data_IF_249461929237
#
_entry.id   IF_249461929237
#
_cell.length_a   1.000
_cell.length_b   1.000
_cell.length_c   1.000
_cell.angle_alpha   90.00
_cell.angle_beta   90.00
_cell.angle_gamma   90.00
#
_symmetry.space_group_name_H-M   'P 1'
#
loop_
_entity.id
_entity.type
_entity.pdbx_description
1 polymer ?
#
# COMPACT_ATOMS: atom_id res chain seq x y z
N UNK A 1 21.40 1.64 18.98
CA UNK A 1 20.18 0.65 18.87
C UNK A 1 19.02 1.66 18.57
N UNK A 2 18.67 1.39 18.38
CA UNK A 2 17.14 2.53 17.60
C UNK A 2 16.09 2.46 19.21
N UNK A 3 16.08 2.98 20.03
CA UNK A 3 15.02 2.33 21.36
C UNK A 3 13.81 3.07 21.24
N UNK A 4 12.83 1.97 21.47
CA UNK A 4 11.56 2.45 21.14
C UNK A 4 10.93 3.18 22.67
N UNK A 5 10.45 4.00 22.63
CA UNK A 5 9.80 4.96 23.54
C UNK A 5 8.52 4.57 23.80
N UNK A 6 8.53 4.42 24.84
CA UNK A 6 7.04 3.66 25.51
C UNK A 6 5.89 5.09 25.73
N UNK A 7 4.76 4.74 25.02
CA UNK A 7 3.88 5.77 25.23
C UNK A 7 3.55 5.98 26.51
N UNK A 8 3.72 7.52 27.09
CA UNK A 8 3.15 7.98 28.16
C UNK A 8 1.91 7.95 28.08
N UNK A 9 0.87 8.31 27.25
CA UNK A 9 -0.38 8.76 26.66
C UNK A 9 -1.46 7.30 27.00
N UNK A 10 -1.92 6.73 28.14
CA UNK A 10 -2.76 5.91 28.31
C UNK A 10 -4.18 6.19 27.52
N UNK A 11 -4.15 5.70 26.22
CA UNK A 11 -5.17 5.98 25.59
C UNK A 11 -6.70 5.03 26.33
N UNK A 12 -6.87 5.67 27.40
CA UNK A 12 -8.69 5.21 27.60
C UNK A 12 -10.02 5.53 26.80
N UNK A 13 -9.95 4.18 25.60
CA UNK A 13 -11.28 4.67 25.18
C UNK A 13 -12.05 4.03 25.79
N UNK A 14 -13.41 4.90 26.68
CA UNK A 14 -14.90 4.24 26.28
C UNK A 14 -15.29 4.30 25.70
N UNK A 15 -15.50 2.81 25.49
CA UNK A 15 -16.30 2.38 23.87
C UNK A 15 -17.62 1.44 24.35
N UNK A 16 -18.70 2.39 24.07
CA UNK A 16 -20.14 1.81 24.31
C UNK A 16 -20.19 1.07 23.07
N UNK A 17 -21.21 -0.19 23.49
CA UNK A 17 -21.46 -1.37 22.59
C UNK A 17 -22.01 -0.74 21.35
N UNK A 18 -22.53 0.69 21.04
CA UNK A 18 -22.99 1.38 19.84
C UNK A 18 -21.76 1.92 18.99
N UNK A 19 -20.88 2.29 19.67
CA UNK A 19 -19.52 2.60 19.22
C UNK A 19 -18.95 2.01 18.77
N UNK A 20 -19.03 0.71 19.06
CA UNK A 20 -17.81 -0.29 18.38
C UNK A 20 -18.98 -1.03 17.26
N UNK A 21 -19.73 -1.43 16.87
CA UNK A 21 -20.69 -1.95 16.05
C UNK A 21 -20.66 -0.83 14.94
N UNK A 22 -20.87 0.95 15.46
CA UNK A 22 -20.55 1.38 14.14
C UNK A 22 -19.33 1.55 13.44
N UNK A 23 -18.20 1.27 14.08
CA UNK A 23 -16.67 1.01 13.96
C UNK A 23 -16.06 0.28 12.99
N UNK A 24 -16.90 -1.16 13.51
CA UNK A 24 -17.15 -2.08 12.23
C UNK A 24 -17.70 -2.19 11.03
N UNK A 25 -18.57 -1.69 11.26
CA UNK A 25 -19.65 -1.65 10.11
C UNK A 25 -18.48 -0.57 8.80
N UNK A 26 -18.06 0.33 9.42
CA UNK A 26 -17.57 1.50 8.59
C UNK A 26 -15.53 0.79 8.23
N UNK A 27 -15.34 -0.14 9.20
CA UNK A 27 -14.33 -0.86 9.03
C UNK A 27 -14.14 -2.05 7.67
N UNK A 28 -15.43 -2.73 7.74
CA UNK A 28 -16.06 -3.94 6.82
C UNK A 28 -16.57 -2.57 5.69
N UNK A 29 -16.73 -2.03 5.67
CA UNK A 29 -17.10 -1.37 4.44
C UNK A 29 -15.64 -1.05 3.82
N UNK A 30 -14.94 0.14 4.20
CA UNK A 30 -13.47 -0.09 3.30
C UNK A 30 -13.25 -0.89 3.15
N UNK A 31 -13.08 -2.23 4.02
CA UNK A 31 -11.97 -3.14 3.42
C UNK A 31 -13.17 -4.22 2.52
N UNK A 32 -13.98 -3.75 2.23
CA UNK A 32 -14.85 -4.95 1.08
C UNK A 32 -15.00 -3.67 0.01
N UNK A 33 -14.48 -2.58 0.02
CA UNK A 33 -14.43 -2.06 -1.66
C UNK A 33 -13.10 -1.25 -1.17
N UNK A 34 -12.01 -1.77 -1.23
CA UNK A 34 -10.75 -1.00 -1.68
C UNK A 34 -10.28 -1.11 -3.24
N UNK A 35 -9.82 0.16 -3.60
CA UNK A 35 -9.79 0.64 -5.08
C UNK A 35 -8.28 0.33 -5.35
N UNK A 36 -7.44 -0.66 -5.64
CA UNK A 36 -5.87 -0.14 -6.07
C UNK A 36 -5.69 0.62 -7.40
N UNK A 37 -4.81 1.23 -6.83
CA UNK A 37 -4.52 2.10 -7.80
C UNK A 37 -3.59 1.18 -8.68
N UNK A 38 -3.83 0.92 -10.20
CA UNK A 38 -2.95 0.64 -11.55
C UNK A 38 -1.83 1.04 -11.50
N UNK A 39 -0.61 0.74 -10.56
CA UNK A 39 0.67 1.20 -10.67
C UNK A 39 1.20 -0.40 -11.27
N UNK A 40 2.51 -0.05 -11.53
CA UNK A 40 3.78 -1.19 -12.10
C UNK A 40 4.80 -0.81 -12.79
N UNK A 41 6.02 -1.22 -12.13
CA UNK A 41 6.76 -0.64 -12.59
C UNK A 41 8.59 -1.75 -13.34
N UNK A 42 7.79 -2.92 -13.00
CA UNK A 42 8.83 -4.30 -13.00
C UNK A 42 8.01 -5.21 -12.92
N UNK A 43 8.62 -6.63 -13.04
CA UNK A 43 7.89 -8.21 -13.36
C UNK A 43 6.63 -8.16 -12.52
N UNK A 44 6.87 -7.74 -11.21
CA UNK A 44 5.25 -8.35 -9.89
C UNK A 44 4.53 -7.31 -10.77
N UNK A 45 4.45 -6.43 -11.71
CA UNK A 45 3.35 -6.05 -12.09
C UNK A 45 2.53 -7.07 -13.26
N UNK A 46 2.89 -7.91 -13.85
CA UNK A 46 2.57 -9.56 -14.52
C UNK A 46 1.70 -10.24 -13.21
N UNK A 47 2.27 -10.43 -12.43
CA UNK A 47 1.79 -11.06 -11.48
C UNK A 47 0.47 -10.70 -10.85
N UNK A 48 0.65 -8.84 -10.55
CA UNK A 48 -1.13 -8.42 -10.48
C UNK A 48 -1.83 -8.63 -11.51
N UNK A 49 -0.82 -8.09 -13.07
CA UNK A 49 -1.98 -8.16 -14.26
C UNK A 49 -2.88 -9.53 -14.34
N UNK A 50 -2.02 -11.10 -13.95
CA UNK A 50 -2.51 -12.09 -13.30
C UNK A 50 -3.72 -12.09 -12.89
N UNK A 51 -3.90 -11.08 -11.12
CA UNK A 51 -4.78 -11.33 -10.42
C UNK A 51 -6.15 -10.70 -10.90
N UNK A 52 -5.76 -9.56 -11.83
CA UNK A 52 -7.03 -8.83 -12.77
C UNK A 52 -7.79 -10.23 -13.79
N UNK A 53 -7.19 -10.97 -14.28
CA UNK A 53 -7.47 -11.90 -15.01
C UNK A 53 -8.76 -12.56 -14.54
N UNK A 54 -9.53 -13.33 -15.36
CA UNK A 54 -10.81 -14.35 -15.56
C UNK A 54 -10.00 -15.74 -14.33
N UNK A 55 -8.89 -15.90 -14.42
CA UNK A 55 -8.18 -17.05 -13.14
C UNK A 55 -8.54 -16.80 -11.73
N UNK A 56 -8.12 -16.09 -11.62
CA UNK A 56 -8.22 -15.18 -10.17
C UNK A 56 -9.13 -14.26 -9.86
N UNK A 57 -9.55 -13.45 -10.82
CA UNK A 57 -10.39 -12.52 -10.46
C UNK A 57 -10.72 -11.53 -9.14
N UNK A 58 -10.05 -10.75 -9.72
CA UNK A 58 -9.91 -9.79 -8.58
C UNK A 58 -10.79 -8.83 -7.95
N UNK A 59 -11.79 -8.75 -9.31
CA UNK A 59 -12.88 -7.75 -8.48
C UNK A 59 -14.17 -8.98 -7.21
N UNK A 60 -13.74 -10.14 -7.31
CA UNK A 60 -14.37 -10.82 -6.45
C UNK A 60 -14.27 -10.08 -4.99
N UNK A 61 -13.10 -9.65 -4.55
CA UNK A 61 -12.97 -9.09 -3.03
C UNK A 61 -13.36 -7.83 -2.83
N UNK A 62 -14.45 -7.39 -4.07
CA UNK A 62 -14.45 -5.64 -4.21
C UNK A 62 -13.16 -5.34 -4.69
N UNK A 63 -12.21 -5.64 -5.28
CA UNK A 63 -10.72 -4.54 -5.78
C UNK A 63 -11.10 -4.24 -6.90
N UNK A 64 -11.36 -3.09 -7.38
CA UNK A 64 -11.22 -2.28 -8.66
C UNK A 64 -10.06 -1.46 -8.65
N UNK A 65 -9.44 -2.08 -10.05
CA UNK A 65 -8.63 -1.68 -10.19
C UNK A 65 -8.40 0.11 -11.07
N UNK A 66 -8.59 1.09 -10.63
CA UNK A 66 -8.34 2.33 -11.19
C UNK A 66 -6.66 2.98 -11.63
N UNK A 67 -7.28 3.81 -12.95
CA UNK A 67 -6.09 4.39 -13.00
C UNK A 67 -5.39 5.59 -12.74
N UNK A 68 -6.54 6.09 -11.63
CA UNK A 68 -6.42 7.58 -11.40
C UNK A 68 -5.71 7.95 -9.71
N UNK A 69 -4.74 8.41 -9.47
CA UNK A 69 -4.69 7.94 -7.95
C UNK A 69 -5.57 8.80 -7.24
N UNK A 70 -6.40 10.19 -7.28
CA UNK A 70 -7.46 10.47 -6.90
C UNK A 70 -8.75 9.65 -6.33
N UNK A 71 -8.75 8.86 -6.92
CA UNK A 71 -9.98 7.56 -6.98
C UNK A 71 -9.42 6.34 -6.32
N UNK A 72 -8.22 6.69 -5.71
CA UNK A 72 -7.18 5.04 -5.53
C UNK A 72 -7.05 5.42 -4.21
N UNK A 73 -7.50 4.27 -3.46
CA UNK A 73 -7.69 4.03 -2.03
C UNK A 73 -6.59 3.30 -1.50
N UNK A 74 -5.79 2.21 -2.22
CA UNK A 74 -4.95 1.43 -2.02
C UNK A 74 -3.61 1.44 -3.27
N UNK A 75 -2.54 1.45 -2.45
CA UNK A 75 -1.75 1.38 -3.45
C UNK A 75 -0.42 0.20 -3.30
N UNK A 76 -0.40 -0.35 -4.47
CA UNK A 76 0.20 -1.90 -4.40
C UNK A 76 1.24 -1.41 -5.05
N UNK A 77 2.57 -1.52 -4.44
CA UNK A 77 4.12 -1.20 -5.48
C UNK A 77 4.76 -2.24 -5.49
N UNK A 78 4.34 -2.37 -6.91
CA UNK A 78 4.54 -3.84 -7.63
C UNK A 78 5.91 -3.72 -8.88
N UNK A 79 6.72 -3.82 -8.36
CA UNK A 79 8.03 -3.36 -8.98
C UNK A 79 9.26 -2.85 -8.18
N UNK A 80 10.03 -2.97 -9.02
CA UNK A 80 11.41 -2.36 -8.77
C UNK A 80 11.08 -0.46 -9.12
N UNK A 81 11.44 0.19 -7.89
CA UNK A 81 11.83 1.77 -7.71
C UNK A 81 13.29 2.15 -8.07
N UNK A 82 13.14 2.96 -8.78
CA UNK A 82 14.28 3.77 -9.29
C UNK A 82 14.06 5.40 -9.11
N UNK A 83 15.64 5.71 -8.54
CA UNK A 83 15.72 7.09 -8.16
C UNK A 83 15.01 8.18 -8.94
N UNK A 84 14.80 7.87 -10.25
CA UNK A 84 13.95 8.32 -11.03
C UNK A 84 12.34 8.55 -10.91
N UNK A 85 12.19 6.91 -10.37
CA UNK A 85 10.85 7.04 -10.04
C UNK A 85 10.08 7.50 -8.31
N UNK A 86 11.16 7.25 -7.89
CA UNK A 86 10.80 7.96 -6.27
C UNK A 86 10.17 8.88 -6.18
N UNK A 87 10.18 10.07 -6.55
CA UNK A 87 9.68 11.21 -6.76
C UNK A 87 8.74 10.97 -7.11
N UNK A 88 8.32 10.72 -8.52
CA UNK A 88 6.85 10.42 -9.04
C UNK A 88 6.08 9.16 -8.09
N UNK A 89 6.36 8.47 -7.40
CA UNK A 89 5.50 7.61 -6.52
C UNK A 89 5.03 7.91 -5.05
N UNK A 90 5.88 9.09 -4.74
CA UNK A 90 5.90 10.45 -3.64
C UNK A 90 4.59 11.14 -3.60
N UNK A 91 5.03 11.61 -4.88
CA UNK A 91 3.49 12.34 -5.67
C UNK A 91 2.13 12.13 -6.28
N UNK A 92 2.13 10.29 -6.58
CA UNK A 92 0.91 9.72 -6.75
C UNK A 92 0.47 9.20 -5.15
N UNK A 93 1.29 8.86 -3.88
CA UNK A 93 0.77 8.62 -2.27
C UNK A 93 0.30 10.06 -1.85
N UNK A 94 1.26 11.23 -2.76
CA UNK A 94 0.37 12.47 -2.05
C UNK A 94 -1.13 12.98 -2.59
N UNK A 95 -1.15 12.38 -3.75
CA UNK A 95 -2.50 12.79 -4.80
C UNK A 95 -3.85 11.67 -4.18
N UNK A 96 -3.61 10.60 -3.60
CA UNK A 96 -4.21 10.04 -3.03
C UNK A 96 -5.14 10.26 -2.24
N UNK A 97 -6.64 10.01 -1.74
CA UNK A 97 -7.26 10.38 -0.15
C UNK A 97 -7.19 9.72 0.50
N UNK A 98 -7.40 10.62 1.88
CA UNK A 98 -7.45 9.76 2.97
C UNK A 98 -8.81 8.78 3.34
N UNK A 99 -9.15 7.73 3.88
CA UNK A 99 -7.56 7.04 4.34
C UNK A 99 -7.10 5.87 3.01
N UNK A 100 -5.41 6.30 3.04
CA UNK A 100 -4.79 5.73 1.98
C UNK A 100 -3.97 4.00 2.82
N UNK A 101 -3.97 2.84 1.98
CA UNK A 101 -3.00 1.90 2.25
C UNK A 101 -2.66 1.94 1.15
N UNK A 102 -0.86 1.34 1.65
CA UNK A 102 -0.01 0.91 1.05
C UNK A 102 0.71 -0.41 1.62
N UNK A 103 0.68 -1.43 0.19
CA UNK A 103 1.12 -2.55 0.15
C UNK A 103 2.70 -2.78 -0.38
N UNK A 104 3.66 -3.17 -0.02
CA UNK A 104 4.54 -3.75 -0.88
C UNK A 104 4.74 -4.69 -1.09
N UNK A 105 4.76 -5.14 -2.69
CA UNK A 105 4.56 -6.47 -3.32
C UNK A 105 6.08 -6.73 -4.39
N UNK A 106 6.98 -7.95 -3.55
CA UNK A 106 7.84 -8.14 -4.37
C UNK A 106 9.13 -8.00 -3.38
N UNK A 107 10.26 -8.48 -3.10
CA UNK A 107 11.14 -8.61 -2.89
C UNK A 107 11.88 -6.84 -2.89
N UNK A 108 11.95 -6.68 -4.24
CA UNK A 108 12.18 -5.35 -4.45
C UNK A 108 11.80 -3.93 -3.50
N UNK A 109 10.55 -4.42 -3.53
CA UNK A 109 10.04 -3.03 -3.01
C UNK A 109 10.18 -3.09 -1.28
N UNK A 110 10.41 -4.56 -0.74
CA UNK A 110 10.94 -4.68 0.96
C UNK A 110 12.06 -4.35 1.21
N UNK A 111 13.29 -4.52 0.59
CA UNK A 111 14.74 -4.57 0.46
C UNK A 111 15.19 -3.69 -0.26
N UNK A 112 14.92 -4.19 -2.10
CA UNK A 112 15.47 -4.03 -2.52
C UNK A 112 15.91 -4.85 -3.29
N UNK A 113 15.64 -6.31 -3.01
CA UNK A 113 15.67 -7.58 -3.24
C UNK A 113 17.23 -7.74 -4.01
N UNK A 114 16.70 -8.06 -5.46
CA UNK A 114 18.42 -8.96 -5.74
C UNK A 114 19.41 -7.33 -6.16
N UNK A 115 18.25 -6.23 -6.40
CA UNK A 115 19.50 -5.16 -6.30
C UNK A 115 19.85 -4.32 -5.19
N UNK A 116 19.76 -4.84 -4.11
CA UNK A 116 20.27 -3.93 -2.82
C UNK A 116 21.56 -4.36 -2.64
N UNK A 117 22.36 -5.10 -3.54
CA UNK A 117 24.21 -5.52 -3.37
C UNK A 117 24.78 -4.12 -4.00
N UNK A 118 24.50 -4.21 -5.83
CA UNK A 118 25.57 -3.58 -6.52
C UNK A 118 24.83 -2.74 -7.36
N UNK A 119 23.30 -2.36 -7.24
CA UNK A 119 22.39 -1.42 -7.81
C UNK A 119 22.53 0.43 -7.32
N UNK A 120 23.35 1.20 -7.87
CA UNK A 120 23.45 2.69 -7.80
C UNK A 120 22.36 3.37 -7.91
N UNK A 121 21.50 2.99 -8.66
CA UNK A 121 20.05 3.67 -9.10
C UNK A 121 18.56 3.22 -8.75
N UNK A 122 18.60 2.16 -7.80
CA UNK A 122 16.94 1.84 -6.89
C UNK A 122 16.88 1.93 -5.49
N UNK A 123 15.88 1.98 -5.21
CA UNK A 123 15.75 2.52 -3.99
C UNK A 123 15.28 1.39 -3.29
N UNK A 124 16.58 1.15 -2.17
CA UNK A 124 16.06 -0.17 -1.14
C UNK A 124 15.14 0.04 -0.39
N UNK A 125 14.25 -0.56 -1.10
CA UNK A 125 13.26 -0.48 -0.13
C UNK A 125 12.32 0.57 0.04
N UNK A 126 11.04 0.78 -0.34
CA UNK A 126 9.54 1.64 -0.47
C UNK A 126 9.17 2.41 0.73
N UNK A 127 10.09 1.50 1.58
CA UNK A 127 9.28 2.14 3.39
C UNK A 127 10.23 3.55 3.21
N UNK A 128 11.11 3.57 2.82
CA UNK A 128 12.11 5.19 2.84
C UNK A 128 10.92 6.10 2.37
N UNK A 129 10.15 5.81 1.68
CA UNK A 129 9.82 6.76 0.21
C UNK A 129 8.30 7.48 0.97
N UNK A 130 7.73 6.26 1.38
CA UNK A 130 6.25 6.01 1.76
C UNK A 130 6.02 5.40 2.93
N UNK A 131 4.67 5.66 3.95
CA UNK A 131 4.52 4.48 4.58
C UNK A 131 4.00 3.63 4.60
N UNK A 132 4.29 2.21 4.67
CA UNK A 132 3.96 1.39 4.28
C UNK A 132 2.41 0.56 5.48
N UNK A 133 1.56 0.44 5.21
CA UNK A 133 0.21 -0.31 6.35
C UNK A 133 0.58 -1.38 6.18
N UNK A 134 0.88 -1.65 7.60
CA UNK A 134 1.24 -4.06 7.52
C UNK A 134 -0.33 -3.69 7.85
#
# INVERSE_FOLDING_TARGET
MNSIEFPLFHRTTQNSVISTTLNDLSNWSRLSSLWPLLYGTSCCFIEFASLIGSRFDFDRYGLVPRSSPRQADLILTAGTVTMKMAPSLVRLYEQMPEPKYVIAMGACTITGGMFSTDSYSTVRGVDKLIRLST
#
